data_IF_846771898984
#
_entry.id   IF_846771898984
#
_cell.length_a   1.000
_cell.length_b   1.000
_cell.length_c   1.000
_cell.angle_alpha   90.00
_cell.angle_beta   90.00
_cell.angle_gamma   90.00
#
_symmetry.space_group_name_H-M   'P 1'
#
loop_
_entity.id
_entity.type
_entity.pdbx_description
1 polymer ?
#
# COMPACT_ATOMS: atom_id res chain seq x y z
N UNK A 1 -7.06 -30.81 43.09
CA UNK A 1 -7.73 -29.52 42.49
C UNK A 1 -6.65 -28.66 41.84
N UNK A 2 -6.81 -28.27 40.87
CA UNK A 2 -5.37 -27.13 40.00
C UNK A 2 -5.81 -26.63 39.57
N UNK A 3 -4.82 -25.49 40.36
CA UNK A 3 -5.00 -23.63 40.26
C UNK A 3 -5.70 -23.69 38.60
N UNK A 4 -6.82 -22.46 38.74
CA UNK A 4 -7.44 -21.65 37.64
C UNK A 4 -5.95 -21.08 37.59
N UNK A 5 -5.26 -21.15 36.66
CA UNK A 5 -4.32 -19.92 35.63
C UNK A 5 -4.60 -18.35 35.67
N UNK A 6 -4.14 -17.71 36.34
CA UNK A 6 -4.34 -16.20 36.54
C UNK A 6 -4.50 -15.99 35.22
N UNK A 7 -5.97 -15.64 34.58
CA UNK A 7 -6.18 -14.96 33.01
C UNK A 7 -5.40 -13.84 33.14
N UNK A 8 -4.38 -14.04 32.11
CA UNK A 8 -3.61 -12.89 31.87
C UNK A 8 -4.25 -11.71 31.43
N UNK A 9 -4.26 -10.32 32.45
CA UNK A 9 -5.25 -9.15 32.17
C UNK A 9 -4.68 -8.52 30.88
N UNK A 10 -4.47 -9.01 29.54
CA UNK A 10 -3.57 -8.37 28.50
C UNK A 10 -4.22 -6.97 28.39
N UNK A 11 -3.91 -5.93 29.12
CA UNK A 11 -3.80 -4.27 28.72
C UNK A 11 -4.10 -4.13 27.19
N UNK A 12 -5.62 -3.97 27.03
CA UNK A 12 -6.17 -3.46 25.67
C UNK A 12 -5.85 -1.86 25.11
N UNK A 13 -5.32 -1.65 24.15
CA UNK A 13 -5.68 0.05 24.03
C UNK A 13 -6.62 -0.23 22.94
N UNK A 14 -7.49 1.03 22.67
CA UNK A 14 -8.42 1.24 21.77
C UNK A 14 -7.26 2.39 20.82
N UNK A 15 -8.01 1.72 19.10
CA UNK A 15 -7.04 2.82 18.24
C UNK A 15 -7.91 2.64 17.21
N UNK A 16 -7.64 3.54 17.04
CA UNK A 16 -8.69 3.87 15.31
C UNK A 16 -7.80 3.49 14.10
N UNK A 17 -9.21 2.71 13.39
CA UNK A 17 -8.31 1.98 12.12
C UNK A 17 -8.16 3.45 11.22
N UNK A 18 -7.09 3.92 10.41
CA UNK A 18 -6.72 4.75 9.39
C UNK A 18 -6.95 4.26 7.87
N UNK A 19 -7.92 3.37 8.02
CA UNK A 19 -8.73 3.34 6.99
C UNK A 19 -9.94 3.38 6.83
N UNK A 20 -10.76 2.54 7.63
CA UNK A 20 -12.30 3.00 7.56
C UNK A 20 -12.54 3.72 8.89
N UNK A 21 -11.70 3.85 9.46
CA UNK A 21 -11.93 4.70 10.93
C UNK A 21 -12.79 4.17 12.09
N UNK A 22 -13.05 2.30 12.26
CA UNK A 22 -13.71 1.55 13.20
C UNK A 22 -12.31 1.70 14.39
N UNK A 23 -13.08 1.62 15.63
CA UNK A 23 -12.60 1.52 16.76
C UNK A 23 -12.29 0.04 17.09
N UNK A 24 -10.85 -0.01 17.40
CA UNK A 24 -10.57 -1.87 17.52
C UNK A 24 -9.52 -1.95 19.14
N UNK A 25 -9.42 -3.13 19.61
CA UNK A 25 -8.72 -2.82 20.42
C UNK A 25 -7.38 -3.96 20.20
N UNK A 26 -6.54 -3.32 20.77
CA UNK A 26 -5.32 -4.16 20.51
C UNK A 26 -4.41 -4.52 21.38
N UNK A 27 -3.73 -5.11 21.68
CA UNK A 27 -2.88 -5.63 23.05
C UNK A 27 -1.74 -4.78 23.27
N UNK A 28 -1.87 -4.37 24.73
CA UNK A 28 0.02 -2.93 24.88
C UNK A 28 0.99 -3.42 24.37
N UNK A 29 1.54 -4.55 23.96
CA UNK A 29 2.74 -5.09 23.17
C UNK A 29 2.61 -5.78 21.35
N UNK A 30 0.91 -5.35 21.04
CA UNK A 30 0.60 -5.50 19.73
C UNK A 30 0.86 -3.79 19.04
N UNK A 31 0.60 -2.85 19.91
CA UNK A 31 0.02 -1.46 19.68
C UNK A 31 1.01 -1.19 18.45
N UNK A 32 2.11 -1.05 18.48
CA UNK A 32 3.02 -0.42 18.01
C UNK A 32 3.57 -0.33 16.77
N UNK A 33 2.70 -1.37 15.77
CA UNK A 33 2.37 -2.00 14.43
C UNK A 33 1.13 -1.42 14.04
N UNK A 34 -0.07 -2.07 14.58
CA UNK A 34 -1.43 -1.83 14.41
C UNK A 34 -1.88 -0.79 13.89
N UNK A 35 -2.01 -0.24 12.80
CA UNK A 35 -2.92 0.91 12.08
C UNK A 35 -4.28 0.68 11.41
N UNK A 36 -4.35 -1.01 11.55
CA UNK A 36 -5.69 -1.36 10.47
C UNK A 36 -6.53 -2.28 11.76
N UNK A 37 -8.06 -2.40 11.50
CA UNK A 37 -8.66 -3.12 12.40
C UNK A 37 -8.53 -4.68 11.76
N UNK A 38 -8.37 -4.29 10.20
CA UNK A 38 -8.78 -6.09 9.87
C UNK A 38 -6.89 -5.99 8.65
N UNK A 39 -7.21 -7.77 8.14
CA UNK A 39 -6.44 -7.80 7.28
C UNK A 39 -6.92 -6.84 5.96
N UNK A 40 -8.04 -7.00 5.60
CA UNK A 40 -8.27 -5.92 4.50
C UNK A 40 -7.97 -4.89 4.20
N UNK A 41 -8.70 -3.95 5.44
CA UNK A 41 -7.68 -2.64 5.65
C UNK A 41 -6.17 -2.47 5.84
N UNK A 42 -5.37 -3.17 6.24
CA UNK A 42 -4.03 -3.74 6.16
C UNK A 42 -3.70 -3.48 4.81
N UNK A 43 -3.93 -4.69 4.02
CA UNK A 43 -3.87 -4.79 2.55
C UNK A 43 -4.20 -3.54 1.30
N UNK A 44 -5.59 -2.84 1.82
CA UNK A 44 -5.60 -1.52 1.25
C UNK A 44 -4.95 -0.16 1.72
N UNK A 45 -4.44 -0.20 2.83
CA UNK A 45 -3.59 1.04 2.98
C UNK A 45 -1.93 0.66 2.47
N UNK A 46 -1.69 -0.57 2.59
CA UNK A 46 -0.67 -1.28 1.21
C UNK A 46 -0.57 -0.75 0.32
N UNK A 47 -1.85 -0.67 -0.79
CA UNK A 47 -1.92 -0.55 -2.33
C UNK A 47 -2.06 0.47 -2.11
N UNK A 48 -2.39 2.21 -1.43
CA UNK A 48 -2.73 3.23 -1.45
C UNK A 48 -1.00 3.76 -1.38
N UNK A 49 -0.07 3.38 -0.16
CA UNK A 49 0.93 3.67 -0.06
C UNK A 49 2.20 3.58 -1.36
N UNK A 50 1.77 1.88 -2.14
CA UNK A 50 2.91 1.82 -3.22
C UNK A 50 2.15 2.65 -4.15
N UNK A 51 0.75 2.52 -4.47
CA UNK A 51 0.42 3.87 -5.35
C UNK A 51 1.31 4.87 -5.52
N UNK A 52 1.11 5.65 -4.26
CA UNK A 52 1.42 6.81 -3.87
C UNK A 52 3.25 7.02 -4.17
N UNK A 53 4.11 6.16 -3.59
CA UNK A 53 5.39 5.23 -4.14
C UNK A 53 5.74 5.42 -5.22
N UNK A 54 4.93 4.66 -6.06
CA UNK A 54 4.56 4.73 -7.45
C UNK A 54 4.79 5.97 -8.29
N UNK A 55 3.35 6.77 -7.67
CA UNK A 55 3.34 7.85 -8.57
C UNK A 55 4.59 9.18 -7.83
N UNK A 56 4.94 8.77 -7.23
CA UNK A 56 6.66 10.05 -6.87
C UNK A 56 7.63 9.49 -7.42
N UNK A 57 7.91 7.74 -7.77
CA UNK A 57 8.74 7.21 -8.57
C UNK A 57 8.75 7.72 -10.09
N UNK A 58 7.63 7.44 -10.50
CA UNK A 58 7.35 8.12 -11.81
C UNK A 58 7.54 9.25 -12.17
N UNK A 59 8.16 10.12 -11.47
CA UNK A 59 8.32 11.99 -11.28
C UNK A 59 9.94 11.82 -11.79
N UNK A 60 10.64 10.94 -10.85
CA UNK A 60 12.12 10.76 -11.11
C UNK A 60 13.08 10.78 -12.23
N UNK A 61 14.12 11.10 -12.41
CA UNK A 61 14.58 10.78 -13.69
C UNK A 61 14.59 9.41 -14.01
N UNK A 62 15.06 8.18 -13.33
CA UNK A 62 15.04 7.55 -13.22
C UNK A 62 13.59 6.65 -13.95
N UNK A 63 12.32 6.93 -12.99
CA UNK A 63 11.31 6.54 -13.32
C UNK A 63 10.56 7.45 -14.98
N UNK A 64 10.90 8.47 -15.11
CA UNK A 64 10.93 8.91 -16.32
C UNK A 64 11.59 7.53 -17.89
N UNK A 65 12.77 7.59 -17.60
CA UNK A 65 13.77 6.76 -18.26
C UNK A 65 12.87 5.55 -18.96
N UNK A 66 12.61 4.62 -17.01
CA UNK A 66 11.87 3.55 -17.64
C UNK A 66 10.40 3.54 -17.62
N UNK A 67 9.40 4.24 -17.44
CA UNK A 67 8.70 4.77 -18.03
C UNK A 67 8.75 4.90 -20.23
N UNK A 68 9.60 5.50 -20.25
CA UNK A 68 9.91 5.57 -21.68
C UNK A 68 10.32 4.47 -22.42
N UNK A 69 11.07 3.59 -21.54
CA UNK A 69 11.59 2.28 -22.27
C UNK A 69 10.27 0.98 -21.92
N UNK A 70 9.57 1.51 -21.59
CA UNK A 70 8.14 0.72 -20.91
C UNK A 70 7.18 0.91 -22.14
N UNK A 71 7.12 2.18 -22.46
CA UNK A 71 6.21 2.69 -23.71
C UNK A 71 7.02 1.99 -24.97
N UNK A 72 8.03 2.04 -25.55
CA UNK A 72 9.18 1.79 -26.53
C UNK A 72 8.64 -0.10 -26.68
N UNK A 73 8.79 -0.57 -25.64
CA UNK A 73 8.55 -1.62 -25.49
C UNK A 73 7.46 -2.44 -26.30
N UNK A 74 5.87 -1.53 -25.61
CA UNK A 74 4.69 -1.69 -25.96
C UNK A 74 4.47 -1.06 -27.63
N UNK A 75 5.37 -0.43 -27.95
CA UNK A 75 4.97 0.24 -29.34
C UNK A 75 5.86 -1.19 -30.37
N UNK A 76 6.42 -1.53 -29.91
CA UNK A 76 7.44 -2.66 -30.83
C UNK A 76 6.32 -3.81 -30.59
N UNK A 77 5.31 -4.18 -29.77
CA UNK A 77 4.64 -4.92 -29.60
C UNK A 77 3.58 -5.45 -30.16
N UNK A 78 3.11 -4.16 -29.73
CA UNK A 78 1.85 -3.51 -31.01
C UNK A 78 1.65 -3.56 -32.59
N UNK A 79 3.20 -3.02 -33.25
CA UNK A 79 3.05 -3.16 -34.43
C UNK A 79 2.64 -1.93 -35.01
N UNK A 80 2.48 -0.92 -34.58
CA UNK A 80 2.11 0.72 -34.59
C UNK A 80 3.66 1.32 -34.69
N UNK A 81 4.42 1.66 -36.38
CA UNK A 81 5.47 2.18 -36.19
C UNK A 81 5.39 3.55 -36.26
N UNK A 82 4.16 4.03 -35.79
CA UNK A 82 4.10 5.58 -36.14
C UNK A 82 4.08 6.46 -34.24
N UNK A 83 5.21 6.95 -33.87
CA UNK A 83 5.78 8.07 -32.74
C UNK A 83 4.65 9.24 -32.59
N UNK A 84 4.17 8.68 -31.33
CA UNK A 84 2.35 9.99 -31.07
C UNK A 84 2.84 11.28 -30.73
N UNK A 85 4.09 11.37 -31.55
CA UNK A 85 4.56 13.03 -31.75
C UNK A 85 4.45 13.53 -32.71
N UNK A 86 4.07 12.82 -33.83
CA UNK A 86 3.71 13.77 -34.78
C UNK A 86 2.14 13.67 -34.96
N UNK A 87 1.74 13.63 -34.50
CA UNK A 87 0.11 14.47 -34.38
C UNK A 87 0.38 16.36 -34.95
N UNK A 88 -0.44 16.07 -36.46
CA UNK A 88 0.00 18.04 -36.95
C UNK A 88 -1.00 18.94 -35.67
N UNK A 89 -0.55 20.01 -35.62
CA UNK A 89 -1.24 20.75 -34.61
C UNK A 89 -1.93 21.69 -35.45
#
# INVERSE_FOLDING_TARGET
>A
MGDLKAVDIIDAITSKCIVCGHMFSVCRSCWRGQKTCSKECSRENYLRRRRLTQKRYSKTVKGLESGRVRQRRRYKKSGSDDPPWNLPH
#
